data_IF_204897640773
#
_entry.id   IF_204897640773
#
_cell.length_a   1.000
_cell.length_b   1.000
_cell.length_c   1.000
_cell.angle_alpha   90.00
_cell.angle_beta   90.00
_cell.angle_gamma   90.00
#
_symmetry.space_group_name_H-M   'P 1'
#
loop_
_entity.id
_entity.type
_entity.pdbx_description
1 polymer ?
#
# COMPACT_ATOMS: atom_id res chain seq x y z
N UNK A 1 -44.26 -12.57 2.85
CA UNK A 1 -44.08 -13.51 4.01
C UNK A 1 -42.80 -12.96 4.63
N UNK A 2 -43.37 -11.86 5.25
CA UNK A 2 -42.16 -11.23 5.99
C UNK A 2 -41.46 -11.93 7.05
N UNK A 3 -39.99 -12.57 6.99
CA UNK A 3 -40.00 -12.91 8.22
C UNK A 3 -39.24 -11.88 9.11
N UNK A 4 -39.93 -11.86 10.45
CA UNK A 4 -39.18 -11.31 11.23
C UNK A 4 -38.16 -11.20 12.17
N UNK A 5 -37.09 -10.87 12.13
CA UNK A 5 -35.66 -11.48 12.22
C UNK A 5 -35.83 -10.75 13.83
N UNK A 6 -35.57 -11.82 14.64
CA UNK A 6 -35.63 -11.42 16.42
C UNK A 6 -33.80 -11.20 16.37
N UNK A 7 -34.16 -9.61 16.89
CA UNK A 7 -32.43 -9.25 17.13
C UNK A 7 -32.23 -9.52 18.58
N UNK A 8 -31.02 -10.56 18.53
CA UNK A 8 -30.38 -11.18 19.53
C UNK A 8 -29.64 -9.83 20.23
N UNK A 9 -29.93 -10.12 21.51
CA UNK A 9 -29.82 -8.74 22.22
C UNK A 9 -28.48 -9.32 23.49
N UNK A 10 -27.13 -9.16 23.17
CA UNK A 10 -26.35 -9.74 24.04
C UNK A 10 -25.92 -8.80 25.21
N UNK A 11 -25.72 -8.63 25.93
CA UNK A 11 -24.88 -7.78 27.08
C UNK A 11 -23.03 -8.09 27.05
N UNK A 12 -22.26 -7.13 27.07
CA UNK A 12 -21.20 -6.90 27.26
C UNK A 12 -20.58 -7.09 28.27
N UNK A 13 -19.41 -7.15 28.74
CA UNK A 13 -18.86 -7.38 29.89
C UNK A 13 -19.07 -6.19 30.66
N UNK A 14 -19.42 -5.12 30.14
CA UNK A 14 -19.90 -3.69 30.75
C UNK A 14 -21.40 -3.67 30.86
N UNK A 15 -22.26 -4.67 30.87
CA UNK A 15 -23.47 -4.55 31.10
C UNK A 15 -24.38 -4.07 29.71
N UNK A 16 -23.39 -3.03 28.76
CA UNK A 16 -24.37 -2.50 27.50
C UNK A 16 -25.28 -3.39 26.99
N UNK A 17 -25.84 -2.77 26.50
CA UNK A 17 -26.74 -3.93 25.45
C UNK A 17 -25.78 -3.62 24.00
N UNK A 18 -25.65 -4.82 22.97
CA UNK A 18 -25.32 -4.79 21.83
C UNK A 18 -26.10 -5.66 21.73
N UNK A 19 -26.83 -4.88 20.15
CA UNK A 19 -27.47 -5.24 19.04
C UNK A 19 -26.77 -6.39 18.26
N UNK A 20 -26.84 -7.45 18.32
CA UNK A 20 -26.40 -8.62 16.69
C UNK A 20 -27.34 -8.10 15.71
N UNK A 21 -26.80 -7.59 14.91
CA UNK A 21 -27.90 -7.92 13.63
C UNK A 21 -27.38 -8.98 13.39
N UNK A 22 -27.61 -10.41 13.00
CA UNK A 22 -27.22 -11.56 12.43
C UNK A 22 -27.83 -11.63 11.55
N UNK A 23 -27.70 -10.75 10.15
CA UNK A 23 -27.29 -10.66 8.82
C UNK A 23 -26.71 -11.94 8.36
N UNK A 24 -27.30 -13.32 7.60
CA UNK A 24 -26.10 -14.01 7.17
C UNK A 24 -26.26 -13.46 6.46
N UNK A 25 -24.42 -14.10 6.59
CA UNK A 25 -23.63 -13.20 5.58
C UNK A 25 -23.64 -13.80 4.04
N UNK A 26 -24.04 -13.24 3.03
CA UNK A 26 -24.22 -13.52 1.63
C UNK A 26 -22.89 -13.47 0.79
N UNK A 27 -21.97 -14.16 0.71
CA UNK A 27 -21.10 -13.64 0.13
C UNK A 27 -21.33 -13.85 -1.51
N UNK A 28 -21.35 -12.68 -2.62
CA UNK A 28 -20.99 -12.20 -3.50
C UNK A 28 -20.00 -12.31 -4.13
N UNK A 29 -20.16 -13.24 -5.10
CA UNK A 29 -18.74 -13.43 -6.08
C UNK A 29 -18.55 -12.25 -7.13
N UNK A 30 -18.07 -11.29 -7.26
CA UNK A 30 -17.65 -10.27 -7.77
C UNK A 30 -16.93 -10.47 -8.85
N UNK A 31 -16.87 -10.15 -9.86
CA UNK A 31 -16.11 -10.03 -11.14
C UNK A 31 -15.14 -9.39 -10.83
N UNK A 32 -13.93 -9.72 -11.36
CA UNK A 32 -13.02 -8.32 -11.61
C UNK A 32 -12.59 -8.05 -12.70
N UNK A 33 -12.80 -6.28 -12.61
CA UNK A 33 -13.11 -6.11 -13.65
C UNK A 33 -11.72 -5.06 -13.66
N UNK A 34 -11.34 -4.52 -14.75
CA UNK A 34 -10.10 -3.90 -15.57
C UNK A 34 -10.41 -2.48 -16.16
N UNK A 35 -10.85 -1.71 -15.66
CA UNK A 35 -11.73 -0.33 -16.07
C UNK A 35 -10.75 0.44 -17.59
N UNK A 36 -11.44 0.64 -18.77
CA UNK A 36 -10.53 0.97 -19.27
C UNK A 36 -10.07 2.67 -19.35
N UNK A 37 -8.72 1.98 -19.09
CA UNK A 37 -7.70 3.38 -18.99
C UNK A 37 -7.99 4.71 -20.46
N UNK A 38 -8.23 4.01 -21.38
CA UNK A 38 -8.78 5.25 -22.92
C UNK A 38 -9.72 5.79 -22.55
N UNK A 39 -10.78 5.80 -21.51
CA UNK A 39 -11.90 6.69 -20.75
C UNK A 39 -11.29 8.21 -20.74
N UNK A 40 -10.14 8.20 -19.93
CA UNK A 40 -9.02 9.30 -20.22
C UNK A 40 -8.53 10.02 -21.15
N UNK A 41 -8.91 11.58 -21.18
CA UNK A 41 -8.69 12.13 -22.72
C UNK A 41 -7.19 12.25 -22.32
N UNK A 42 -5.97 11.99 -21.80
CA UNK A 42 -4.55 11.79 -21.20
C UNK A 42 -3.87 11.06 -21.70
N UNK A 43 -4.93 9.95 -21.83
CA UNK A 43 -4.70 8.30 -22.11
C UNK A 43 -5.25 7.69 -22.90
N UNK A 44 -5.42 8.45 -24.18
CA UNK A 44 -6.83 7.66 -24.61
C UNK A 44 -5.58 7.50 -26.20
N UNK A 45 -4.71 7.41 -26.41
CA UNK A 45 -3.99 7.28 -27.28
C UNK A 45 -2.75 6.31 -26.65
N UNK A 46 -3.07 6.13 -26.04
CA UNK A 46 -1.68 4.79 -24.59
C UNK A 46 -2.30 3.40 -24.83
N UNK A 47 -1.00 2.81 -25.66
CA UNK A 47 -1.18 1.35 -25.71
C UNK A 47 -1.36 0.31 -25.10
N UNK A 48 -1.91 -1.09 -24.75
CA UNK A 48 -1.64 -1.93 -24.39
C UNK A 48 -0.12 -1.93 -23.44
N UNK A 49 0.73 -2.32 -24.31
CA UNK A 49 2.19 -2.82 -24.16
C UNK A 49 2.80 -1.27 -23.29
N UNK A 50 2.79 -0.07 -23.26
CA UNK A 50 2.59 0.90 -22.31
C UNK A 50 2.04 0.80 -21.09
N UNK A 51 1.12 0.55 -21.14
CA UNK A 51 -0.13 0.43 -19.78
C UNK A 51 0.75 -0.45 -18.99
N UNK A 52 0.94 -1.46 -19.77
CA UNK A 52 1.65 -2.99 -19.00
C UNK A 52 3.07 -2.81 -18.51
N UNK A 53 3.90 -1.31 -19.26
CA UNK A 53 5.41 -0.81 -18.73
C UNK A 53 5.22 -0.69 -17.45
N UNK A 54 6.31 -0.91 -16.57
CA UNK A 54 6.85 -0.12 -15.58
C UNK A 54 7.35 0.69 -15.52
N UNK A 55 7.91 1.04 -16.58
CA UNK A 55 8.68 2.23 -16.62
C UNK A 55 7.42 3.71 -17.11
N UNK A 56 6.84 2.80 -17.89
CA UNK A 56 5.49 3.84 -18.55
C UNK A 56 5.07 4.48 -17.25
N UNK A 57 4.35 3.38 -16.48
CA UNK A 57 3.78 3.43 -14.88
C UNK A 57 4.30 4.44 -14.43
N UNK A 58 5.55 4.42 -13.99
CA UNK A 58 6.71 5.29 -13.19
C UNK A 58 6.94 6.87 -13.55
N UNK A 59 7.07 6.67 -15.11
CA UNK A 59 6.82 7.78 -15.69
C UNK A 59 5.97 8.74 -15.46
N UNK A 60 4.52 8.44 -15.89
CA UNK A 60 3.38 9.24 -15.69
C UNK A 60 2.24 8.88 -14.62
N UNK A 61 3.32 9.09 -13.37
CA UNK A 61 2.84 9.49 -12.03
C UNK A 61 1.96 10.99 -12.10
N UNK A 62 0.84 10.90 -11.59
CA UNK A 62 0.30 12.37 -11.52
C UNK A 62 0.96 12.27 -9.98
N UNK A 63 1.70 14.19 -10.24
CA UNK A 63 2.22 15.15 -9.07
C UNK A 63 1.46 15.98 -8.17
N UNK A 64 1.01 16.65 -9.29
CA UNK A 64 0.01 17.91 -8.84
C UNK A 64 -1.11 18.01 -9.95
N UNK A 65 -1.78 18.73 -9.53
CA UNK A 65 -3.46 19.26 -9.80
C UNK A 65 -3.40 19.68 -11.35
N UNK A 66 -2.10 20.09 -11.89
CA UNK A 66 -2.00 20.32 -13.40
C UNK A 66 -2.33 19.06 -13.95
N UNK A 67 -0.98 18.06 -13.57
CA UNK A 67 -0.82 17.14 -14.22
C UNK A 67 -2.25 16.11 -14.15
N UNK A 68 -2.94 16.04 -12.71
CA UNK A 68 -4.49 15.27 -12.62
C UNK A 68 -5.63 15.93 -13.86
N UNK A 69 -5.85 17.08 -14.04
CA UNK A 69 -6.46 17.67 -15.08
C UNK A 69 -5.63 17.39 -16.70
N UNK A 70 -4.65 17.06 -16.71
CA UNK A 70 -3.67 16.82 -17.99
C UNK A 70 -4.44 15.64 -18.25
N UNK A 71 -4.49 14.58 -17.25
CA UNK A 71 -4.82 13.14 -17.42
C UNK A 71 -6.78 13.01 -17.72
N UNK A 72 -7.72 14.15 -16.61
CA UNK A 72 -8.41 13.63 -16.84
C UNK A 72 -9.62 14.85 -17.65
N UNK A 73 -8.75 15.51 -18.23
CA UNK A 73 -9.52 16.68 -19.73
C UNK A 73 -10.35 17.24 -18.23
N UNK A 74 -11.66 17.65 -19.14
CA UNK A 74 -12.70 18.93 -18.41
C UNK A 74 -13.23 17.89 -17.09
N UNK A 75 -13.09 16.83 -17.09
CA UNK A 75 -13.83 15.97 -15.96
C UNK A 75 -13.96 16.36 -14.09
N UNK A 76 -12.78 17.53 -14.09
CA UNK A 76 -12.89 17.94 -13.11
C UNK A 76 -13.21 19.32 -12.59
N UNK A 77 -14.13 19.85 -12.08
CA UNK A 77 -15.23 20.83 -11.81
C UNK A 77 -13.82 21.91 -11.03
N UNK A 78 -14.12 23.52 -11.18
CA UNK A 78 -13.30 24.01 -10.33
C UNK A 78 -13.50 23.72 -9.06
N UNK A 79 -14.34 23.69 -8.08
CA UNK A 79 -14.44 23.73 -7.40
C UNK A 79 -13.80 22.15 -6.81
N UNK A 80 -13.93 20.68 -7.03
CA UNK A 80 -12.90 20.15 -6.88
C UNK A 80 -11.59 20.27 -6.74
N UNK A 81 -10.99 21.23 -7.26
CA UNK A 81 -9.67 21.74 -7.57
C UNK A 81 -9.13 22.58 -6.42
N UNK A 82 -9.93 23.57 -6.64
CA UNK A 82 -9.76 24.54 -5.22
C UNK A 82 -9.56 23.81 -4.00
N UNK A 83 -10.72 22.84 -3.26
CA UNK A 83 -10.80 21.93 -2.21
C UNK A 83 -9.10 21.52 -2.26
N UNK A 84 -8.87 20.37 -3.37
CA UNK A 84 -7.51 19.83 -3.38
C UNK A 84 -6.82 20.70 -3.03
N UNK A 85 -6.84 22.00 -3.42
CA UNK A 85 -5.56 22.61 -3.67
C UNK A 85 -5.67 23.62 -1.83
N UNK A 86 -6.98 23.08 -1.33
CA UNK A 86 -6.94 24.10 0.11
C UNK A 86 -6.24 22.64 1.05
N UNK A 87 -6.23 21.43 0.73
CA UNK A 87 -6.08 20.13 1.51
C UNK A 87 -4.70 20.30 0.98
N UNK A 88 -4.08 20.43 0.45
CA UNK A 88 -2.54 20.08 -0.11
C UNK A 88 -1.57 21.29 0.58
N UNK A 89 -2.13 22.88 0.86
CA UNK A 89 -1.55 23.55 1.79
C UNK A 89 -1.74 23.49 2.82
N UNK A 90 -3.21 23.22 3.74
CA UNK A 90 -3.51 23.21 4.78
C UNK A 90 -3.30 21.84 6.28
N UNK A 91 -3.34 20.69 4.96
CA UNK A 91 -3.70 19.31 5.88
C UNK A 91 -2.77 18.62 5.45
N UNK A 92 -2.33 18.26 4.12
CA UNK A 92 -2.03 17.13 3.37
C UNK A 92 -0.52 16.99 3.85
N UNK A 93 -0.46 15.73 4.75
CA UNK A 93 0.98 15.13 4.78
C UNK A 93 1.75 14.40 3.88
N UNK A 94 1.27 14.22 3.37
CA UNK A 94 1.79 13.33 1.80
C UNK A 94 1.98 14.12 0.51
N UNK A 95 2.72 14.22 -0.10
CA UNK A 95 2.70 15.03 -1.13
C UNK A 95 2.01 13.94 -2.34
N UNK A 96 1.07 14.60 -3.22
CA UNK A 96 0.80 13.62 -4.30
C UNK A 96 1.86 13.16 -5.29
N UNK A 97 1.95 11.81 -5.09
CA UNK A 97 2.30 11.01 -6.22
C UNK A 97 1.10 9.03 -6.71
N UNK A 98 0.20 9.46 -7.24
CA UNK A 98 -0.51 8.18 -7.80
C UNK A 98 0.15 7.76 -9.27
N UNK A 99 0.24 6.91 -9.76
CA UNK A 99 0.62 5.62 -10.57
C UNK A 99 -1.26 6.10 -11.52
N UNK A 100 -0.58 5.91 -12.60
CA UNK A 100 -1.69 5.78 -13.86
C UNK A 100 -2.92 4.66 -13.23
N UNK A 101 -2.46 3.49 -12.82
CA UNK A 101 -2.95 2.47 -12.62
C UNK A 101 -4.02 2.42 -11.19
N UNK A 102 -3.72 3.42 -10.01
CA UNK A 102 -4.72 4.00 -9.31
C UNK A 102 -5.48 4.89 -9.79
N UNK A 103 -5.19 5.79 -10.57
CA UNK A 103 -6.19 7.07 -11.29
C UNK A 103 -7.21 5.57 -11.92
N UNK A 104 -6.60 5.04 -12.77
CA UNK A 104 -7.65 4.43 -13.67
C UNK A 104 -8.76 3.41 -12.77
N UNK A 105 -8.58 3.05 -11.13
CA UNK A 105 -9.38 2.43 -10.36
C UNK A 105 -10.17 3.68 -9.88
N UNK A 106 -10.30 4.86 -9.90
CA UNK A 106 -11.41 5.54 -9.58
C UNK A 106 -12.22 5.82 -10.20
N UNK A 107 -13.45 5.90 -9.84
CA UNK A 107 -15.05 6.07 -10.65
C UNK A 107 -14.67 5.17 -12.15
N UNK A 108 -14.55 3.66 -12.09
CA UNK A 108 -14.09 2.93 -12.68
C UNK A 108 -15.85 3.04 -13.93
N UNK A 109 -16.85 2.99 -13.42
CA UNK A 109 -17.87 2.99 -14.24
C UNK A 109 -18.33 4.22 -14.78
N UNK A 110 -17.40 5.30 -14.53
CA UNK A 110 -17.77 6.76 -15.57
C UNK A 110 -16.86 7.03 -16.58
N UNK A 111 -17.24 7.74 -17.75
CA UNK A 111 -16.30 8.43 -18.45
C UNK A 111 -15.87 9.98 -17.84
N UNK A 112 -14.54 10.42 -18.36
CA UNK A 112 -14.38 11.42 -17.17
C UNK A 112 -15.23 12.50 -18.45
N UNK A 113 -15.59 12.28 -19.60
CA UNK A 113 -16.79 13.33 -20.22
C UNK A 113 -17.90 13.47 -19.70
N UNK A 114 -18.63 12.51 -18.43
CA UNK A 114 -19.60 12.61 -18.05
C UNK A 114 -19.77 13.81 -17.39
N UNK A 115 -20.89 14.42 -17.25
CA UNK A 115 -21.45 15.52 -16.47
C UNK A 115 -21.54 14.99 -14.54
N UNK A 116 -21.66 13.58 -14.63
CA UNK A 116 -21.29 13.00 -13.65
C UNK A 116 -20.15 12.58 -12.62
N UNK A 117 -19.20 12.62 -13.89
CA UNK A 117 -17.66 12.12 -13.71
C UNK A 117 -17.31 12.82 -12.29
N UNK A 118 -17.71 14.20 -11.83
CA UNK A 118 -16.86 15.08 -10.29
C UNK A 118 -17.48 14.55 -9.53
N UNK A 119 -19.04 14.17 -9.53
CA UNK A 119 -19.59 13.62 -7.93
C UNK A 119 -19.04 12.33 -8.24
N UNK A 120 -18.97 11.47 -8.82
CA UNK A 120 -18.89 9.50 -9.03
C UNK A 120 -17.11 9.91 -8.11
N UNK A 121 -16.46 10.92 -9.06
CA UNK A 121 -14.80 10.90 -8.52
C UNK A 121 -14.67 11.16 -6.99
N UNK A 122 -15.91 12.57 -6.42
CA UNK A 122 -15.57 12.88 -5.26
C UNK A 122 -15.96 12.22 -4.25
N UNK A 123 -16.86 11.04 -4.45
CA UNK A 123 -17.26 10.21 -3.68
C UNK A 123 -16.74 8.77 -3.85
N UNK A 124 -15.66 8.41 -4.95
CA UNK A 124 -15.21 7.22 -4.89
C UNK A 124 -13.93 7.01 -3.92
N UNK A 125 -13.90 5.62 -3.02
CA UNK A 125 -13.10 5.76 -2.11
C UNK A 125 -11.58 5.52 -2.46
N UNK A 126 -11.33 5.40 -3.59
CA UNK A 126 -9.77 5.00 -3.80
C UNK A 126 -8.98 6.79 -4.33
N UNK A 127 -10.08 7.60 -4.55
CA UNK A 127 -9.76 9.11 -4.50
C UNK A 127 -9.33 9.45 -2.96
N UNK A 128 -10.68 9.15 -2.03
CA UNK A 128 -10.45 9.54 -1.21
C UNK A 128 -8.98 9.12 -0.42
N UNK A 129 -9.22 7.95 -0.36
CA UNK A 129 -6.85 7.66 0.54
C UNK A 129 -6.25 8.17 0.10
N UNK A 130 -6.23 8.55 -1.94
CA UNK A 130 -4.88 8.64 -2.72
C UNK A 130 -4.99 9.92 -2.60
N UNK A 131 -6.18 10.86 -2.86
CA UNK A 131 -5.90 12.00 -3.61
C UNK A 131 -7.22 12.52 -2.56
N UNK A 132 -6.76 12.82 -1.28
CA UNK A 132 -7.46 13.83 -0.28
C UNK A 132 -7.86 14.79 -0.44
N UNK A 133 -9.15 15.55 -0.44
CA UNK A 133 -9.39 16.85 -0.53
C UNK A 133 -9.91 17.75 0.82
N UNK A 134 -9.84 18.34 1.43
CA UNK A 134 -10.06 19.45 2.29
C UNK A 134 -11.31 19.17 3.08
N UNK A 135 -12.22 18.89 1.82
CA UNK A 135 -13.61 18.30 2.54
C UNK A 135 -14.18 17.50 2.81
N UNK A 136 -13.22 16.29 2.92
CA UNK A 136 -12.67 14.48 3.37
C UNK A 136 -12.11 15.05 4.55
N UNK A 137 -11.95 15.88 5.00
CA UNK A 137 -11.23 16.11 6.47
C UNK A 137 -12.48 16.45 7.49
N UNK A 138 -12.44 15.31 8.40
CA UNK A 138 -13.67 15.42 9.59
C UNK A 138 -13.40 16.30 10.99
N UNK A 139 -13.27 17.66 10.38
CA UNK A 139 -13.12 18.73 11.78
C UNK A 139 -13.68 18.51 13.25
N UNK A 140 -15.02 17.70 12.45
CA UNK A 140 -15.95 17.42 13.92
C UNK A 140 -15.81 16.62 14.94
N UNK A 141 -14.83 15.69 14.21
CA UNK A 141 -14.19 14.60 14.93
C UNK A 141 -12.57 14.66 15.98
N UNK A 142 -12.89 14.85 17.23
CA UNK A 142 -11.62 14.97 17.92
C UNK A 142 -10.54 14.18 17.64
N UNK A 143 -9.34 14.73 17.97
CA UNK A 143 -7.89 14.26 17.83
C UNK A 143 -7.89 13.63 19.39
N UNK A 144 -7.47 12.49 19.62
CA UNK A 144 -7.15 12.32 20.88
C UNK A 144 -5.90 13.42 21.59
N UNK A 145 -5.61 13.82 22.82
CA UNK A 145 -4.86 14.86 23.39
C UNK A 145 -3.45 14.52 23.02
N UNK A 146 -3.36 13.06 23.40
CA UNK A 146 -1.59 12.52 23.13
C UNK A 146 -1.72 11.66 21.93
N UNK A 147 -2.40 12.25 20.57
CA UNK A 147 -2.28 11.81 19.14
C UNK A 147 -0.86 12.05 18.83
N UNK A 148 -0.04 11.63 17.93
CA UNK A 148 1.51 11.88 17.56
C UNK A 148 1.02 11.24 15.86
N UNK A 149 2.11 11.50 15.37
CA UNK A 149 2.13 11.48 13.60
C UNK A 149 2.93 10.70 14.16
N UNK A 150 3.40 9.85 14.94
CA UNK A 150 4.26 8.84 14.82
C UNK A 150 3.87 7.70 15.72
N UNK A 151 2.52 7.60 15.92
CA UNK A 151 1.74 7.00 17.05
C UNK A 151 2.52 5.61 17.59
N UNK A 152 2.85 4.77 16.43
CA UNK A 152 3.98 3.46 17.08
C UNK A 152 5.65 3.99 17.57
N UNK A 153 5.70 5.46 17.93
CA UNK A 153 7.26 5.73 18.34
C UNK A 153 8.38 4.91 17.61
N UNK A 154 8.61 4.24 16.19
CA UNK A 154 8.77 3.52 15.24
C UNK A 154 10.66 4.22 15.03
N UNK A 155 10.61 5.51 15.10
CA UNK A 155 11.85 6.04 15.39
C UNK A 155 12.80 6.07 16.63
N UNK A 156 11.98 5.92 17.49
CA UNK A 156 12.21 5.94 19.06
C UNK A 156 13.12 4.51 19.38
N UNK A 157 12.78 3.59 18.51
CA UNK A 157 12.62 2.02 18.84
C UNK A 157 13.68 1.60 17.96
N UNK A 158 14.53 2.63 17.28
CA UNK A 158 15.52 1.92 15.85
C UNK A 158 16.93 1.05 16.91
N UNK A 159 17.09 0.01 16.64
CA UNK A 159 18.33 -0.86 17.45
C UNK A 159 19.50 -0.22 16.53
N UNK A 160 18.80 -0.29 15.24
CA UNK A 160 20.37 0.51 14.53
C UNK A 160 19.23 1.80 13.58
N UNK A 161 19.77 2.63 12.70
CA UNK A 161 19.26 3.11 12.08
C UNK A 161 18.36 2.77 11.28
N UNK A 162 16.68 3.02 11.27
CA UNK A 162 15.70 2.29 10.18
C UNK A 162 15.52 0.47 10.62
N UNK A 163 16.17 -0.09 11.91
CA UNK A 163 15.42 -1.14 12.25
C UNK A 163 14.76 -0.66 13.75
N UNK A 164 13.16 -0.92 13.52
CA UNK A 164 12.53 -0.81 14.43
C UNK A 164 12.42 -1.84 15.38
N UNK A 165 12.90 -1.86 16.50
CA UNK A 165 12.61 -3.78 17.52
C UNK A 165 11.94 -3.44 18.26
N UNK A 166 10.70 -3.58 18.33
CA UNK A 166 9.61 -3.04 19.46
C UNK A 166 9.06 -4.63 19.73
N UNK A 167 9.03 -5.42 19.46
CA UNK A 167 8.76 -6.95 20.09
C UNK A 167 10.13 -8.07 19.71
N UNK A 168 10.14 -8.30 20.87
CA UNK A 168 10.91 -9.71 21.45
C UNK A 168 11.59 -10.81 20.32
N UNK A 169 10.90 -10.78 19.46
CA UNK A 169 10.95 -11.72 18.30
C UNK A 169 11.07 -11.16 17.05
N UNK A 170 10.22 -10.19 16.65
CA UNK A 170 10.06 -9.31 15.73
C UNK A 170 10.19 -7.85 14.81
N UNK A 171 11.15 -7.73 14.66
CA UNK A 171 11.64 -6.01 13.96
C UNK A 171 10.98 -5.77 12.06
N UNK A 172 11.02 -5.00 12.27
CA UNK A 172 10.80 -3.89 11.40
C UNK A 172 11.92 -3.24 10.71
N UNK A 173 12.34 -3.70 9.27
CA UNK A 173 13.74 -3.03 8.31
C UNK A 173 13.05 -2.02 7.66
N UNK A 174 13.07 -0.72 7.70
CA UNK A 174 12.65 0.68 7.20
C UNK A 174 13.90 0.64 6.20
N UNK A 175 13.96 0.03 4.83
CA UNK A 175 14.97 0.20 3.70
C UNK A 175 15.09 1.18 3.13
N UNK A 176 14.30 2.30 2.70
CA UNK A 176 14.03 3.25 2.01
C UNK A 176 13.38 3.92 2.40
N UNK A 177 13.07 5.72 2.38
CA UNK A 177 11.85 6.50 2.72
C UNK A 177 11.55 6.71 1.36
N UNK A 178 10.58 5.89 0.68
CA UNK A 178 10.13 6.00 -1.19
C UNK A 178 9.15 5.22 -1.45
N UNK A 179 8.25 5.47 -1.71
CA UNK A 179 7.19 4.50 -2.57
C UNK A 179 7.19 5.46 -3.79
N UNK A 180 6.30 4.26 -4.25
CA UNK A 180 5.23 4.44 -6.13
C UNK A 180 4.66 5.00 -5.62
N UNK A 181 3.79 5.16 -4.68
CA UNK A 181 2.69 6.13 -4.51
C UNK A 181 2.87 6.62 -3.50
N UNK A 182 2.46 7.90 -3.04
CA UNK A 182 1.81 8.38 -1.61
C UNK A 182 0.45 8.18 -1.55
N UNK A 183 0.40 7.69 0.13
CA UNK A 183 -1.38 7.56 0.60
C UNK A 183 -1.64 8.58 1.17
N UNK A 184 -2.92 8.92 1.41
CA UNK A 184 -2.93 10.30 2.61
C UNK A 184 -2.85 9.55 3.90
N UNK A 185 -3.17 8.31 3.91
CA UNK A 185 -3.28 7.80 5.29
C UNK A 185 -1.61 7.85 5.89
N UNK A 186 -0.59 7.49 5.30
CA UNK A 186 0.31 6.89 5.58
C UNK A 186 1.10 6.86 6.88
N UNK A 187 1.21 5.88 7.75
CA UNK A 187 1.83 5.70 9.07
C UNK A 187 3.04 6.68 9.40
N UNK A 188 3.58 6.61 8.17
CA UNK A 188 5.35 6.91 8.35
C UNK A 188 5.25 8.12 7.60
N UNK A 189 4.43 8.41 7.86
CA UNK A 189 4.68 10.49 6.73
C UNK A 189 5.78 11.21 7.47
N UNK A 190 5.99 10.95 8.56
CA UNK A 190 7.40 11.72 9.04
C UNK A 190 8.81 11.12 8.27
N UNK A 191 8.78 10.02 7.95
CA UNK A 191 9.64 9.84 7.26
C UNK A 191 9.60 9.42 5.64
N UNK A 192 8.63 9.35 5.16
CA UNK A 192 8.35 8.60 3.69
C UNK A 192 7.75 10.28 3.07
N UNK A 193 8.42 10.04 1.75
CA UNK A 193 7.87 11.27 0.62
C UNK A 193 8.85 12.32 1.16
N UNK A 194 8.26 13.28 0.20
CA UNK A 194 9.02 14.62 0.30
C UNK A 194 7.80 15.29 1.29
N UNK A 195 8.85 16.65 1.62
CA UNK A 195 8.14 17.70 2.54
C UNK A 195 7.23 18.43 1.90
N UNK A 196 6.04 18.46 2.47
CA UNK A 196 4.54 19.41 2.61
C UNK A 196 4.63 20.74 3.64
N UNK A 197 4.13 21.26 2.96
CA UNK A 197 3.75 23.17 3.68
C UNK A 197 3.44 22.43 5.43
N UNK A 198 3.24 21.29 5.58
CA UNK A 198 2.30 20.79 6.56
C UNK A 198 3.64 20.16 7.41
N UNK A 199 4.73 19.40 7.20
CA UNK A 199 5.05 18.41 7.31
C UNK A 199 6.72 18.46 7.13
N UNK A 200 7.82 18.24 7.68
CA UNK A 200 9.31 18.24 7.43
C UNK A 200 9.30 16.56 7.77
N UNK A 201 9.95 15.94 6.49
CA UNK A 201 10.33 14.64 6.74
C UNK A 201 11.79 14.04 7.63
N UNK A 202 12.15 13.43 8.40
CA UNK A 202 12.96 13.10 8.73
C UNK A 202 13.93 12.29 7.99
N UNK A 203 15.28 12.22 7.54
CA UNK A 203 16.04 12.08 6.96
C UNK A 203 16.84 10.70 7.30
N UNK A 204 17.72 9.99 6.81
CA UNK A 204 18.53 8.24 7.46
C UNK A 204 19.40 9.30 7.33
N UNK A 205 20.38 9.42 7.98
CA UNK A 205 21.82 10.19 8.40
C UNK A 205 22.61 9.43 7.76
N UNK A 206 22.67 7.82 7.43
CA UNK A 206 23.66 7.25 6.93
C UNK A 206 23.45 6.59 5.86
N UNK A 207 24.26 6.22 4.58
CA UNK A 207 24.04 5.77 3.23
C UNK A 207 23.56 4.58 3.63
N UNK A 208 22.65 4.32 3.07
CA UNK A 208 21.63 2.95 2.66
C UNK A 208 22.24 1.61 2.83
N UNK A 209 23.38 1.58 2.19
CA UNK A 209 24.13 0.38 2.68
C UNK A 209 24.49 -0.14 3.25
N UNK A 210 25.52 1.32 4.44
CA UNK A 210 25.76 0.98 5.71
C UNK A 210 24.61 0.43 6.66
N UNK A 211 23.43 1.27 6.20
CA UNK A 211 22.26 0.76 6.99
C UNK A 211 21.92 -0.58 7.22
N UNK A 212 21.80 -1.23 5.68
CA UNK A 212 21.58 -2.39 5.45
C UNK A 212 22.75 -3.31 5.59
N UNK A 213 23.61 -3.04 5.86
CA UNK A 213 24.95 -3.79 6.17
C UNK A 213 24.61 -3.92 8.51
N UNK A 214 24.15 -2.84 8.83
CA UNK A 214 24.37 -3.23 10.20
C UNK A 214 23.19 -3.21 10.84
N UNK A 215 21.74 -3.36 10.07
CA UNK A 215 20.32 -4.24 10.03
C UNK A 215 20.80 -6.06 10.21
N UNK A 216 21.98 -6.24 9.35
CA UNK A 216 22.24 -7.59 8.89
C UNK A 216 22.92 -7.83 10.21
N UNK A 217 23.75 -7.19 10.34
CA UNK A 217 24.95 -7.78 11.87
C UNK A 217 24.42 -7.25 13.06
N UNK A 218 23.24 -6.64 13.44
CA UNK A 218 22.35 -6.72 14.39
C UNK A 218 21.51 -7.69 14.75
N UNK A 219 20.66 -8.60 13.68
CA UNK A 219 20.09 -9.57 13.47
C UNK A 219 20.79 -10.83 13.54
N UNK A 220 21.80 -11.33 13.11
CA UNK A 220 22.86 -11.93 13.53
C UNK A 220 23.61 -12.56 14.52
N UNK A 221 23.43 -11.09 15.77
CA UNK A 221 23.61 -10.75 16.73
C UNK A 221 22.53 -11.27 17.73
N UNK A 222 21.69 -11.28 17.14
CA UNK A 222 20.15 -10.76 18.60
C UNK A 222 19.59 -12.37 17.58
N UNK A 223 19.47 -13.46 18.65
CA UNK A 223 18.95 -14.42 18.44
C UNK A 223 17.49 -14.72 18.82
N UNK A 224 17.58 -13.64 19.12
CA UNK A 224 15.54 -13.84 19.91
C UNK A 224 14.74 -13.31 18.28
N UNK A 225 15.27 -12.29 17.61
CA UNK A 225 14.35 -11.84 16.60
C UNK A 225 14.37 -13.63 15.54
N UNK A 226 12.57 -13.52 15.25
CA UNK A 226 12.41 -14.66 14.13
C UNK A 226 11.91 -13.74 12.83
N UNK A 227 11.07 -12.83 13.22
CA UNK A 227 10.40 -12.52 11.89
C UNK A 227 10.71 -10.65 11.62
N UNK A 228 11.20 -10.93 10.61
CA UNK A 228 11.51 -9.46 9.48
C UNK A 228 10.14 -9.35 8.86
N UNK A 229 9.90 -7.68 9.33
CA UNK A 229 9.16 -7.22 8.31
C UNK A 229 9.93 -5.94 7.39
N UNK A 230 10.67 -6.52 6.30
CA UNK A 230 10.88 -5.45 5.49
C UNK A 230 9.87 -4.78 4.54
N UNK A 231 10.10 -2.85 5.18
CA UNK A 231 9.73 -2.01 4.54
C UNK A 231 10.01 -1.10 4.34
N UNK A 232 9.36 0.14 5.09
CA UNK A 232 10.04 1.56 4.99
C UNK A 232 9.01 2.66 4.36
N UNK A 233 9.20 3.29 3.56
CA UNK A 233 8.72 3.34 2.06
C UNK A 233 7.67 1.89 1.75
N UNK A 234 8.37 1.91 0.48
CA UNK A 234 7.58 0.20 -0.33
C UNK A 234 8.63 -0.35 -1.04
N UNK A 235 8.72 -1.50 -0.40
CA UNK A 235 10.25 -2.12 -1.38
C UNK A 235 9.97 -2.23 -2.88
N UNK A 236 8.83 -2.15 -3.57
CA UNK A 236 8.50 -2.38 -4.83
C UNK A 236 9.70 -0.97 -5.39
N UNK A 237 9.99 0.26 -4.41
CA UNK A 237 10.63 1.25 -5.06
C UNK A 237 12.25 0.96 -4.75
N UNK A 238 12.55 -0.40 -4.20
CA UNK A 238 14.16 -0.52 -4.06
C UNK A 238 14.32 -1.33 -5.64
N UNK A 239 15.13 -1.23 -6.17
CA UNK A 239 15.82 -1.92 -7.36
C UNK A 239 15.62 -3.36 -6.73
N UNK A 240 15.05 -4.28 -8.10
CA UNK A 240 15.20 -5.72 -7.79
C UNK A 240 16.56 -6.49 -7.23
N UNK A 241 17.71 -6.12 -7.69
CA UNK A 241 18.86 -6.87 -7.27
C UNK A 241 19.18 -6.31 -5.54
N UNK A 242 18.56 -5.08 -5.28
CA UNK A 242 18.88 -4.83 -4.28
C UNK A 242 18.03 -5.34 -2.99
N UNK A 243 16.73 -5.59 -3.47
CA UNK A 243 15.73 -6.26 -2.28
C UNK A 243 16.39 -7.34 -2.08
N UNK A 244 16.30 -8.73 -3.98
CA UNK A 244 16.94 -10.11 -3.63
C UNK A 244 18.29 -10.25 -2.72
N UNK A 245 19.59 -9.07 -2.59
CA UNK A 245 20.35 -9.45 -1.96
C UNK A 245 20.34 -8.92 -0.53
N UNK A 246 19.14 -8.28 0.14
CA UNK A 246 19.58 -8.15 1.43
C UNK A 246 18.14 -9.43 1.70
N UNK A 247 17.37 -9.86 1.25
CA UNK A 247 16.83 -10.86 1.64
C UNK A 247 17.37 -12.12 1.77
N UNK A 248 18.13 -12.34 0.73
CA UNK A 248 19.33 -13.17 0.40
C UNK A 248 20.06 -13.36 1.58
N UNK A 249 20.23 -12.26 2.50
CA UNK A 249 21.35 -11.98 3.85
C UNK A 249 20.34 -12.46 4.80
N UNK A 250 19.15 -11.98 4.87
CA UNK A 250 17.76 -12.58 5.92
C UNK A 250 17.57 -14.07 6.06
N UNK A 251 18.10 -14.51 4.79
CA UNK A 251 17.84 -16.07 4.93
C UNK A 251 18.81 -17.05 5.35
N UNK A 252 20.25 -15.70 4.87
CA UNK A 252 21.35 -17.04 6.13
C UNK A 252 21.58 -16.19 7.00
N UNK A 253 20.65 -16.26 8.07
CA UNK A 253 20.67 -15.87 9.04
C UNK A 253 20.06 -17.02 10.11
N UNK A 254 20.26 -17.90 10.82
CA UNK A 254 19.66 -18.82 11.21
C UNK A 254 18.64 -19.02 11.97
N UNK A 255 18.39 -17.86 12.45
CA UNK A 255 17.39 -17.51 13.59
C UNK A 255 16.04 -16.79 12.77
N UNK A 256 16.45 -16.89 11.79
CA UNK A 256 15.26 -16.22 11.08
C UNK A 256 14.12 -17.10 10.37
N UNK A 257 12.92 -17.37 10.38
CA UNK A 257 11.57 -17.62 10.39
C UNK A 257 10.51 -16.94 9.14
N UNK A 258 10.46 -15.87 9.17
CA UNK A 258 9.96 -15.40 8.62
C UNK A 258 9.90 -13.99 8.08
N UNK A 259 9.90 -13.85 6.83
CA UNK A 259 10.53 -12.78 6.39
C UNK A 259 8.90 -12.15 5.58
N UNK A 260 8.92 -10.95 5.61
CA UNK A 260 7.63 -10.23 5.04
C UNK A 260 7.71 -9.05 4.21
N UNK A 261 7.19 -9.28 2.78
CA UNK A 261 7.87 -7.67 2.31
C UNK A 261 6.78 -6.85 2.58
N UNK A 262 6.94 -5.94 2.34
CA UNK A 262 5.13 -4.74 2.55
C UNK A 262 5.27 -3.71 2.00
N UNK A 263 4.19 -3.99 1.12
CA UNK A 263 4.40 -3.36 -0.42
C UNK A 263 2.52 -2.91 -0.46
N UNK A 264 2.26 -1.53 -0.87
CA UNK A 264 0.94 -1.32 -1.47
C UNK A 264 1.33 -1.26 -3.15
N UNK A 265 2.23 -0.97 -3.31
CA UNK A 265 2.68 -1.34 -4.93
C UNK A 265 2.08 -2.65 -5.89
N UNK A 266 1.62 -3.46 -4.92
CA UNK A 266 0.62 -5.06 -5.76
C UNK A 266 -0.77 -4.23 -6.54
N UNK A 267 -1.05 -3.09 -5.63
CA UNK A 267 -2.68 -2.25 -6.17
C UNK A 267 -2.48 -1.44 -7.16
N UNK A 268 -1.06 -0.33 -6.75
CA UNK A 268 -0.70 0.58 -7.35
C UNK A 268 0.24 0.46 -8.50
N UNK A 269 0.81 -0.37 -8.69
CA UNK A 269 1.70 -0.74 -10.27
C UNK A 269 2.08 -2.41 -9.56
N UNK A 270 1.30 -3.21 -10.36
CA UNK A 270 1.08 -4.64 -9.95
C UNK A 270 2.31 -5.14 -11.47
N UNK A 271 2.38 -3.99 -12.52
CA UNK A 271 3.46 -4.31 -13.16
C UNK A 271 5.01 -4.50 -12.96
N UNK A 272 5.43 -3.92 -11.77
CA UNK A 272 6.31 -4.01 -10.86
C UNK A 272 6.80 -5.27 -10.87
N UNK A 273 5.52 -6.51 -9.95
CA UNK A 273 5.39 -7.38 -9.58
C UNK A 273 5.31 -9.02 -10.66
N UNK A 274 4.56 -8.66 -11.91
CA UNK A 274 4.75 -9.01 -12.94
C UNK A 274 6.06 -9.04 -14.34
N UNK A 275 7.06 -8.12 -13.46
CA UNK A 275 8.09 -8.25 -14.50
C UNK A 275 8.93 -9.40 -14.48
N UNK A 276 9.75 -9.58 -15.18
CA UNK A 276 10.13 -11.14 -15.68
C UNK A 276 11.43 -10.99 -14.46
N UNK A 277 12.32 -10.06 -14.37
CA UNK A 277 13.18 -9.78 -13.71
C UNK A 277 12.75 -9.75 -11.62
N UNK A 278 11.51 -9.64 -11.54
CA UNK A 278 10.95 -9.83 -9.82
C UNK A 278 10.46 -11.30 -9.98
N UNK A 279 9.44 -11.75 -10.69
CA UNK A 279 9.42 -12.83 -10.82
C UNK A 279 10.52 -14.15 -10.70
N UNK A 280 11.49 -14.19 -11.53
CA UNK A 280 12.50 -15.09 -11.33
C UNK A 280 13.66 -14.85 -9.69
N UNK A 281 13.07 -13.48 -9.65
CA UNK A 281 13.83 -13.48 -8.40
C UNK A 281 12.83 -13.96 -7.42
N UNK A 282 11.71 -13.78 -6.82
CA UNK A 282 10.69 -14.04 -6.16
C UNK A 282 11.19 -15.61 -6.43
N UNK A 283 11.16 -16.14 -7.42
CA UNK A 283 11.12 -17.33 -7.50
C UNK A 283 12.54 -18.34 -6.97
N UNK A 284 13.82 -17.78 -7.58
CA UNK A 284 14.73 -17.97 -6.55
C UNK A 284 15.08 -17.94 -5.18
N UNK A 285 14.42 -16.70 -4.59
CA UNK A 285 14.12 -16.23 -3.11
C UNK A 285 13.33 -17.82 -2.58
N UNK A 286 12.25 -17.69 -2.93
CA UNK A 286 11.05 -18.87 -2.53
C UNK A 286 11.44 -20.29 -2.56
N UNK A 287 12.79 -20.96 -3.28
CA UNK A 287 13.21 -21.70 -3.31
C UNK A 287 14.06 -21.88 -2.30
N UNK A 288 14.98 -20.86 -2.11
CA UNK A 288 16.04 -21.00 -1.50
C UNK A 288 15.45 -21.16 0.27
N UNK A 289 14.35 -19.95 0.75
CA UNK A 289 13.25 -20.05 1.70
C UNK A 289 13.19 -21.06 1.98
N UNK A 290 12.64 -22.06 0.78
CA UNK A 290 11.84 -23.63 1.35
C UNK A 290 12.86 -24.25 1.97
N UNK A 291 14.30 -24.30 1.27
CA UNK A 291 15.48 -25.60 1.67
C UNK A 291 15.85 -24.82 2.99
N UNK A 292 15.78 -23.69 3.86
CA UNK A 292 16.16 -23.12 5.08
C UNK A 292 14.84 -23.21 5.69
N UNK A 293 13.91 -23.67 5.71
CA UNK A 293 12.74 -23.80 6.53
C UNK A 293 12.05 -22.33 6.81
N UNK A 294 12.70 -21.12 5.88
CA UNK A 294 11.94 -19.96 6.09
C UNK A 294 10.49 -19.61 5.19
N UNK A 295 9.57 -18.88 6.12
CA UNK A 295 8.62 -18.31 5.08
C UNK A 295 8.79 -17.19 4.25
N UNK A 296 8.63 -17.01 3.60
CA UNK A 296 8.42 -15.98 2.64
C UNK A 296 7.34 -14.96 2.10
N UNK A 297 6.70 -13.73 2.44
CA UNK A 297 5.25 -13.70 2.38
C UNK A 297 5.28 -12.06 1.67
N UNK A 298 4.67 -12.04 0.87
CA UNK A 298 3.98 -10.13 0.59
C UNK A 298 3.19 -9.89 1.16
N UNK A 299 3.25 -8.60 2.12
CA UNK A 299 2.46 -8.17 3.02
C UNK A 299 1.58 -6.92 1.75
N UNK A 300 0.06 -6.58 1.74
CA UNK A 300 -0.39 -5.84 0.90
C UNK A 300 -1.81 -5.14 1.29
N UNK A 301 -1.88 -3.93 1.27
CA UNK A 301 -2.87 -3.46 2.10
C UNK A 301 -4.26 -3.24 0.82
N UNK A 302 -4.93 -3.40 0.86
CA UNK A 302 -5.97 -3.02 0.42
C UNK A 302 -7.50 -2.28 0.69
N UNK A 303 -7.55 -0.73 0.20
CA UNK A 303 -8.62 -0.13 1.40
C UNK A 303 -9.58 -0.31 0.54
N UNK A 304 -10.04 -0.89 -1.26
CA UNK A 304 -11.09 -0.80 -1.93
C UNK A 304 -11.24 -1.87 -2.83
N UNK A 305 -11.90 -2.64 -3.03
CA UNK A 305 -12.22 -3.92 -3.60
C UNK A 305 -12.38 -3.69 -5.31
N UNK A 306 -12.16 -2.63 -5.85
CA UNK A 306 -12.02 -2.03 -6.75
C UNK A 306 -11.24 -1.60 -7.43
N UNK A 307 -9.51 -1.52 -6.43
CA UNK A 307 -8.08 -1.61 -6.42
C UNK A 307 -8.08 -3.40 -7.21
N UNK A 308 -8.47 -4.23 -6.93
CA UNK A 308 -8.23 -5.65 -7.08
C UNK A 308 -8.58 -6.05 -8.54
N UNK A 309 -7.73 -5.60 -9.88
CA UNK A 309 -8.30 -5.71 -10.98
C UNK A 309 -7.83 -7.15 -11.55
N UNK A 310 -7.75 -7.70 -12.19
CA UNK A 310 -7.42 -8.26 -13.09
C UNK A 310 -5.94 -8.78 -13.54
N UNK A 311 -5.54 -7.39 -13.64
CA UNK A 311 -3.76 -7.07 -13.71
C UNK A 311 -3.53 -7.47 -12.39
N UNK A 312 -3.64 -7.22 -11.14
CA UNK A 312 -3.35 -7.33 -10.11
C UNK A 312 -3.55 -8.89 -9.37
N UNK A 313 -4.53 -9.29 -9.58
CA UNK A 313 -5.18 -10.78 -9.55
C UNK A 313 -3.91 -11.75 -10.46
N UNK A 314 -2.97 -11.27 -11.76
CA UNK A 314 -2.17 -11.67 -12.77
C UNK A 314 -1.18 -11.53 -11.52
N UNK A 315 -0.78 -10.81 -10.87
CA UNK A 315 0.55 -10.60 -9.90
C UNK A 315 0.69 -11.51 -8.82
N UNK A 316 -0.34 -12.07 -8.07
CA UNK A 316 -0.31 -13.63 -7.52
C UNK A 316 -0.21 -14.60 -8.32
N UNK A 317 0.63 -14.85 -9.51
CA UNK A 317 0.34 -15.80 -10.48
C UNK A 317 1.14 -17.07 -9.15
N UNK A 318 1.55 -18.19 -10.74
CA UNK A 318 1.64 -19.23 -9.82
C UNK A 318 3.07 -19.66 -8.87
N UNK A 319 3.69 -18.50 -8.40
CA UNK A 319 4.69 -18.57 -7.40
C UNK A 319 3.92 -18.27 -6.31
N UNK A 320 2.71 -18.02 -6.26
CA UNK A 320 1.91 -17.78 -4.99
C UNK A 320 0.87 -18.59 -4.11
N UNK A 321 0.90 -19.68 -5.50
CA UNK A 321 -0.26 -20.84 -4.98
C UNK A 321 0.81 -21.93 -3.63
N UNK A 322 0.22 -22.17 -3.08
CA UNK A 322 0.65 -22.85 -2.08
C UNK A 322 0.63 -24.42 -2.92
N UNK A 323 1.83 -24.59 -3.03
CA UNK A 323 1.67 -26.35 -3.32
C UNK A 323 1.32 -26.45 -2.51
N UNK A 324 0.19 -27.93 -2.48
CA UNK A 324 -0.14 -28.73 -1.46
C UNK A 324 0.69 -29.17 -0.43
N UNK A 325 0.99 -28.77 0.51
CA UNK A 325 1.42 -29.59 1.57
C UNK A 325 2.66 -29.58 2.66
N UNK A 326 3.01 -28.17 2.26
CA UNK A 326 4.55 -27.59 2.56
C UNK A 326 4.67 -25.93 2.65
N UNK A 327 4.78 -25.55 3.59
CA UNK A 327 4.99 -23.82 3.84
C UNK A 327 5.39 -23.08 2.64
N UNK A 328 4.89 -22.41 2.13
CA UNK A 328 4.66 -21.66 0.71
C UNK A 328 4.26 -20.27 1.17
N UNK A 329 5.10 -19.79 0.23
CA UNK A 329 5.15 -18.16 -0.07
C UNK A 329 3.35 -17.46 0.16
N UNK A 330 2.85 -16.55 1.08
CA UNK A 330 1.70 -16.66 1.09
C UNK A 330 1.57 -15.19 0.77
N UNK A 331 0.32 -14.83 0.17
CA UNK A 331 -0.18 -13.03 0.11
C UNK A 331 -1.20 -13.36 0.98
N UNK A 332 -1.06 -12.15 2.18
CA UNK A 332 -2.20 -11.66 2.95
C UNK A 332 -2.62 -10.76 2.47
N UNK A 333 -3.87 -10.80 2.44
CA UNK A 333 -4.48 -9.64 1.97
C UNK A 333 -4.99 -8.86 3.54
N UNK A 334 -4.60 -8.38 4.26
CA UNK A 334 -5.49 -7.48 5.17
C UNK A 334 -6.41 -6.63 4.45
N UNK A 335 -7.48 -6.93 4.34
CA UNK A 335 -8.98 -6.27 4.52
C UNK A 335 -9.17 -5.59 6.01
N UNK A 336 -8.82 -4.25 5.44
CA UNK A 336 -9.09 -3.14 6.41
C UNK A 336 -11.04 -2.68 6.32
#
# INVERSE_FOLDING_TARGET
MLHLYEDIVLKNLFGRQVIVIEQPYVYRRTELAEPDWTRFPGWAGVTRDEWESVQWQRAHCVKNIRQLREVLGGGLSEAFCADLTADQRERATMSMLVPPQMINTMAPGVAASDPAFTDAFYADPVRRYMIPVLSDRRADWPSHPYATRDSLHEAEMWAVEGLTHRYPTKVLAEVLPTCPQYCGHCTRMDLVGNPTPVITKHKFAAPREDRLGAMITYLKTTPGVRDVVVSGGDVANLPWPRLEAFVSALLDIDNIRDIRLATKALMGLPQHWLSDEVRAGMERLGATARQRGVSIAIHTHVNAAQSVTPLVARGRGPCWTPASGTSATRACCCAG
#
